data_IF_743844305759
#
_entry.id   IF_743844305759
#
_cell.length_a   1.000
_cell.length_b   1.000
_cell.length_c   1.000
_cell.angle_alpha   90.00
_cell.angle_beta   90.00
_cell.angle_gamma   90.00
#
_symmetry.space_group_name_H-M   'P 1'
#
loop_
_entity.id
_entity.type
_entity.pdbx_description
1 polymer ?
#
# COMPACT_ATOMS: atom_id res chain seq x y z
N UNK A 1 -57.96 43.41 20.66
CA UNK A 1 -56.90 42.29 20.52
C UNK A 1 -57.88 41.26 21.75
N UNK A 2 -57.52 39.99 21.18
CA UNK A 2 -56.55 39.42 20.61
C UNK A 2 -57.07 38.20 19.81
N UNK A 3 -56.15 37.77 19.09
CA UNK A 3 -56.07 37.61 17.61
C UNK A 3 -56.53 35.64 17.88
N UNK A 4 -57.20 34.54 17.48
CA UNK A 4 -57.12 33.62 17.47
C UNK A 4 -56.29 32.84 16.24
N UNK A 5 -55.66 31.76 16.68
CA UNK A 5 -54.96 30.80 15.89
C UNK A 5 -56.05 29.60 15.38
N UNK A 6 -55.62 29.75 13.84
CA UNK A 6 -56.15 28.90 12.89
C UNK A 6 -54.97 27.73 12.74
N UNK A 7 -55.29 26.59 12.17
CA UNK A 7 -54.67 25.26 12.60
C UNK A 7 -53.86 25.25 10.79
N UNK A 8 -53.50 24.02 10.23
CA UNK A 8 -52.60 23.80 8.93
C UNK A 8 -53.79 23.10 8.27
N UNK A 9 -53.31 23.49 6.50
CA UNK A 9 -54.14 23.03 5.68
C UNK A 9 -52.85 21.95 5.19
N UNK A 10 -53.54 20.46 5.13
CA UNK A 10 -52.74 19.43 4.17
C UNK A 10 -53.36 19.35 2.51
N UNK A 11 -52.19 19.24 1.90
CA UNK A 11 -52.49 19.03 0.46
C UNK A 11 -51.20 19.08 -0.66
N UNK A 12 -51.47 18.22 -1.42
CA UNK A 12 -50.50 18.54 -2.99
C UNK A 12 -49.02 18.09 -2.69
N UNK A 13 -48.43 17.06 -2.03
CA UNK A 13 -46.78 16.50 -2.85
C UNK A 13 -47.39 15.13 -2.39
N UNK A 14 -47.90 13.98 -3.29
CA UNK A 14 -48.13 12.72 -3.73
C UNK A 14 -48.48 11.82 -4.78
N UNK A 15 -48.13 12.38 -6.17
CA UNK A 15 -48.21 11.86 -7.26
C UNK A 15 -47.11 11.47 -8.41
N UNK A 16 -46.03 12.25 -7.78
CA UNK A 16 -44.99 12.37 -9.28
C UNK A 16 -43.95 10.96 -8.25
N UNK A 17 -43.59 10.38 -7.31
CA UNK A 17 -42.82 9.51 -7.33
C UNK A 17 -43.21 8.06 -7.90
N UNK A 18 -44.30 7.97 -8.09
CA UNK A 18 -44.56 6.13 -8.51
C UNK A 18 -44.38 6.22 -10.14
N UNK A 19 -44.46 6.92 -10.51
CA UNK A 19 -43.72 7.04 -12.24
C UNK A 19 -42.79 6.57 -12.63
N UNK A 20 -42.04 7.72 -11.46
CA UNK A 20 -40.45 7.45 -12.16
C UNK A 20 -40.22 5.73 -11.88
N UNK A 21 -40.66 4.75 -10.73
CA UNK A 21 -39.97 3.86 -10.43
C UNK A 21 -40.29 2.43 -11.11
N UNK A 22 -41.31 3.00 -11.36
CA UNK A 22 -42.12 1.65 -13.15
C UNK A 22 -41.42 1.93 -14.19
N UNK A 23 -41.11 3.52 -14.43
CA UNK A 23 -40.07 3.40 -15.88
C UNK A 23 -38.70 2.79 -15.39
N UNK A 24 -38.16 2.60 -14.83
CA UNK A 24 -37.05 2.49 -14.21
C UNK A 24 -36.65 0.62 -14.16
N UNK A 25 -37.75 0.26 -13.50
CA UNK A 25 -37.71 -1.12 -14.22
C UNK A 25 -38.24 -2.00 -15.32
N UNK A 26 -38.90 -1.01 -15.66
CA UNK A 26 -38.71 -1.14 -17.20
C UNK A 26 -37.68 -1.66 -18.34
N UNK A 27 -36.92 -0.55 -17.82
CA UNK A 27 -35.87 -0.38 -18.49
C UNK A 27 -34.91 -1.27 -18.30
N UNK A 28 -34.93 -1.76 -16.53
CA UNK A 28 -34.00 -3.23 -16.29
C UNK A 28 -34.33 -4.07 -16.96
N UNK A 29 -35.74 -4.44 -17.09
CA UNK A 29 -36.12 -5.84 -17.37
C UNK A 29 -35.70 -6.04 -18.94
N UNK A 30 -35.33 -4.67 -19.94
CA UNK A 30 -35.07 -4.49 -21.13
C UNK A 30 -33.68 -5.15 -21.75
N UNK A 31 -32.76 -4.69 -20.56
CA UNK A 31 -32.00 -5.08 -20.95
C UNK A 31 -31.31 -6.54 -20.37
N UNK A 32 -31.64 -6.98 -19.49
CA UNK A 32 -32.08 -8.53 -19.27
C UNK A 32 -32.50 -9.05 -20.30
N UNK A 33 -33.19 -8.81 -21.10
CA UNK A 33 -33.76 -9.39 -21.90
C UNK A 33 -32.90 -9.83 -23.51
N UNK A 34 -32.21 -8.92 -23.40
CA UNK A 34 -31.52 -8.49 -24.92
C UNK A 34 -29.79 -9.25 -24.46
N UNK A 35 -29.68 -9.11 -23.05
CA UNK A 35 -28.47 -10.06 -22.92
C UNK A 35 -28.37 -11.44 -23.02
N UNK A 36 -29.78 -12.31 -22.41
CA UNK A 36 -30.26 -13.78 -22.91
C UNK A 36 -30.89 -13.64 -24.33
N UNK A 37 -30.96 -13.21 -25.17
CA UNK A 37 -31.07 -13.30 -26.61
C UNK A 37 -29.94 -13.36 -27.18
N UNK A 38 -28.63 -12.57 -26.96
CA UNK A 38 -27.02 -12.50 -27.18
C UNK A 38 -26.58 -14.10 -27.17
N UNK A 39 -26.67 -14.64 -25.90
CA UNK A 39 -25.90 -15.82 -25.45
C UNK A 39 -26.91 -17.15 -26.19
N UNK A 40 -27.95 -17.11 -26.57
CA UNK A 40 -28.55 -18.13 -27.70
C UNK A 40 -28.16 -17.75 -29.09
N UNK A 41 -27.92 -16.42 -29.39
CA UNK A 41 -27.63 -16.51 -30.48
C UNK A 41 -25.82 -16.65 -30.55
N UNK A 42 -25.15 -16.79 -30.10
CA UNK A 42 -23.71 -17.43 -30.00
C UNK A 42 -23.38 -18.40 -29.72
N UNK A 43 -24.84 -19.36 -29.17
CA UNK A 43 -24.71 -20.93 -28.72
C UNK A 43 -25.00 -21.20 -30.40
N UNK A 44 -26.06 -20.92 -31.09
CA UNK A 44 -26.55 -21.17 -32.47
C UNK A 44 -25.86 -21.41 -33.16
N UNK A 45 -24.04 -20.30 -33.29
CA UNK A 45 -23.29 -20.04 -34.40
C UNK A 45 -22.12 -21.14 -33.79
N UNK A 46 -22.08 -21.74 -32.48
CA UNK A 46 -21.33 -22.56 -32.34
C UNK A 46 -21.35 -23.65 -33.10
N UNK A 47 -23.16 -24.12 -32.76
CA UNK A 47 -23.48 -25.24 -33.62
C UNK A 47 -23.23 -25.60 -34.71
N UNK A 48 -23.55 -24.37 -35.58
CA UNK A 48 -23.46 -24.07 -37.02
C UNK A 48 -22.01 -24.09 -37.32
N UNK A 49 -20.90 -23.45 -36.61
CA UNK A 49 -19.40 -24.09 -37.05
C UNK A 49 -18.95 -25.49 -36.83
N UNK A 50 -19.74 -26.11 -35.64
CA UNK A 50 -19.56 -27.41 -35.77
C UNK A 50 -20.38 -28.68 -36.72
N UNK A 51 -20.85 -28.08 -37.52
CA UNK A 51 -21.53 -28.93 -38.53
C UNK A 51 -20.68 -28.86 -39.86
N UNK A 52 -20.30 -27.38 -39.84
CA UNK A 52 -19.58 -26.80 -41.60
C UNK A 52 -18.24 -27.29 -41.42
N UNK A 53 -17.41 -27.75 -40.02
CA UNK A 53 -16.08 -28.06 -40.19
C UNK A 53 -15.59 -29.72 -40.76
N UNK A 54 -17.24 -30.35 -41.08
CA UNK A 54 -17.17 -31.93 -41.10
C UNK A 54 -16.92 -32.16 -42.85
N UNK A 55 -17.03 -31.28 -44.00
CA UNK A 55 -16.73 -31.94 -44.94
C UNK A 55 -16.44 -30.68 -45.63
N UNK A 56 -14.69 -31.26 -46.26
CA UNK A 56 -13.89 -30.43 -46.88
C UNK A 56 -12.43 -31.18 -47.39
N UNK A 57 -12.54 -32.45 -48.13
CA UNK A 57 -11.48 -33.05 -48.71
C UNK A 57 -11.22 -32.62 -50.45
N UNK A 58 -9.84 -32.19 -50.49
CA UNK A 58 -9.41 -32.55 -52.24
C UNK A 58 -8.51 -31.25 -52.53
N UNK A 59 -7.79 -31.67 -53.12
CA UNK A 59 -7.18 -30.78 -54.23
C UNK A 59 -5.41 -30.05 -53.47
N UNK A 60 -4.02 -30.80 -54.15
CA UNK A 60 -3.00 -30.78 -54.23
C UNK A 60 -2.64 -29.39 -54.55
N UNK A 61 -1.02 -29.34 -54.10
CA UNK A 61 0.37 -30.50 -54.93
C UNK A 61 1.10 -30.65 -54.21
N UNK A 62 2.06 -31.27 -54.65
CA UNK A 62 3.47 -31.90 -53.65
C UNK A 62 4.84 -30.76 -53.64
N UNK A 63 5.76 -31.27 -53.57
CA UNK A 63 6.61 -32.05 -52.83
C UNK A 63 7.43 -33.17 -51.75
N UNK A 64 7.54 -34.35 -51.76
CA UNK A 64 8.67 -34.56 -51.13
C UNK A 64 8.98 -34.50 -49.55
N UNK A 65 9.12 -35.43 -48.58
CA UNK A 65 9.76 -36.66 -48.63
C UNK A 65 8.86 -37.33 -47.39
N UNK A 66 8.24 -38.60 -47.80
CA UNK A 66 7.81 -39.83 -46.48
C UNK A 66 9.77 -40.32 -46.67
N UNK A 67 9.50 -40.64 -44.96
CA UNK A 67 9.80 -42.26 -44.89
C UNK A 67 9.65 -42.21 -43.27
N UNK A 68 8.50 -43.36 -43.06
CA UNK A 68 8.98 -44.37 -42.22
C UNK A 68 8.67 -43.89 -40.85
N UNK A 69 8.38 -43.98 -39.72
CA UNK A 69 7.69 -45.62 -39.11
C UNK A 69 6.59 -45.30 -38.59
N UNK A 70 5.35 -45.29 -38.56
CA UNK A 70 4.00 -45.83 -37.98
C UNK A 70 4.37 -47.01 -36.74
N UNK A 71 4.19 -46.88 -35.14
CA UNK A 71 3.64 -48.03 -34.26
C UNK A 71 4.83 -48.05 -33.81
N UNK A 72 5.12 -48.17 -32.05
CA UNK A 72 5.48 -49.19 -31.24
C UNK A 72 4.64 -48.96 -29.84
N UNK A 73 4.24 -49.60 -29.25
CA UNK A 73 3.24 -49.63 -28.20
C UNK A 73 4.90 -50.10 -27.56
N UNK A 74 5.37 -48.99 -26.75
CA UNK A 74 6.31 -49.59 -25.23
C UNK A 74 6.45 -48.62 -24.37
N UNK A 75 5.48 -49.19 -23.40
CA UNK A 75 5.98 -48.92 -21.94
C UNK A 75 7.46 -49.02 -21.19
N UNK A 76 7.50 -48.44 -20.25
CA UNK A 76 8.94 -47.99 -19.96
C UNK A 76 10.11 -46.94 -20.49
N UNK A 77 10.48 -46.13 -19.56
CA UNK A 77 11.54 -44.68 -19.86
C UNK A 77 11.32 -43.52 -20.06
N UNK A 78 11.00 -43.14 -19.18
CA UNK A 78 11.21 -41.54 -18.69
C UNK A 78 12.55 -41.26 -19.05
N UNK A 79 13.05 -40.97 -20.20
CA UNK A 79 14.12 -40.72 -20.26
C UNK A 79 14.60 -39.80 -19.58
N UNK A 80 15.69 -39.63 -19.09
CA UNK A 80 16.40 -38.76 -18.35
C UNK A 80 16.81 -37.50 -18.91
N UNK A 81 17.34 -37.58 -19.82
CA UNK A 81 17.22 -36.98 -20.94
C UNK A 81 16.10 -35.83 -21.60
N UNK A 82 14.71 -36.55 -21.41
CA UNK A 82 13.40 -35.58 -21.42
C UNK A 82 13.37 -34.95 -20.13
N UNK A 83 13.82 -35.21 -18.84
CA UNK A 83 13.85 -34.58 -17.37
C UNK A 83 14.82 -33.49 -17.52
N UNK A 84 15.84 -33.60 -18.14
CA UNK A 84 17.53 -32.63 -18.62
C UNK A 84 16.44 -31.72 -19.28
N UNK A 85 16.25 -32.05 -20.31
CA UNK A 85 16.17 -31.19 -21.39
C UNK A 85 14.72 -30.28 -21.19
N UNK A 86 13.81 -30.68 -20.63
CA UNK A 86 12.74 -30.11 -20.53
C UNK A 86 11.54 -30.66 -18.85
N UNK A 87 12.49 -30.08 -17.67
CA UNK A 87 12.24 -29.96 -16.42
C UNK A 87 11.25 -29.54 -16.46
N UNK A 88 9.85 -30.21 -15.56
CA UNK A 88 8.94 -29.90 -15.52
C UNK A 88 8.55 -29.17 -14.83
N UNK A 89 7.74 -27.71 -15.25
CA UNK A 89 7.37 -26.05 -14.84
C UNK A 89 6.57 -26.32 -12.81
N UNK A 90 7.22 -27.39 -12.43
CA UNK A 90 6.66 -27.75 -10.69
C UNK A 90 7.94 -27.25 -9.90
N UNK A 91 9.12 -27.29 -10.90
CA UNK A 91 10.34 -26.60 -10.10
C UNK A 91 10.36 -24.99 -10.39
N UNK A 92 9.71 -24.17 -11.19
CA UNK A 92 9.65 -22.93 -10.66
C UNK A 92 9.40 -22.00 -9.92
N UNK A 93 9.89 -21.55 -8.65
CA UNK A 93 9.47 -20.73 -7.83
C UNK A 93 8.53 -20.14 -8.28
N UNK A 94 6.71 -20.00 -7.86
CA UNK A 94 6.11 -19.30 -7.84
C UNK A 94 6.38 -17.43 -7.69
N UNK A 95 6.83 -17.38 -9.22
CA UNK A 95 7.35 -15.88 -9.35
C UNK A 95 5.58 -15.23 -9.84
N UNK A 96 4.58 -15.49 -8.74
CA UNK A 96 3.76 -14.44 -9.29
C UNK A 96 4.26 -13.39 -9.67
N UNK A 97 4.15 -13.27 -11.39
CA UNK A 97 4.40 -13.31 -12.45
C UNK A 97 3.12 -11.42 -12.19
N UNK A 98 3.44 -10.37 -11.28
CA UNK A 98 2.76 -9.32 -11.02
C UNK A 98 2.95 -8.71 -11.70
N UNK A 99 1.85 -8.04 -12.73
CA UNK A 99 2.12 -7.27 -14.00
C UNK A 99 2.69 -5.53 -13.38
N UNK A 100 3.40 -4.91 -14.01
CA UNK A 100 3.83 -3.62 -13.41
C UNK A 100 3.05 -2.19 -12.70
N UNK A 101 1.58 -3.02 -13.48
CA UNK A 101 0.28 -2.31 -12.81
C UNK A 101 -0.03 -2.25 -11.24
N UNK A 102 -0.39 -4.25 -11.35
CA UNK A 102 -0.57 -4.71 -10.04
C UNK A 102 0.55 -3.96 -9.10
N UNK A 103 2.16 -4.43 -9.50
CA UNK A 103 2.95 -3.55 -8.45
C UNK A 103 3.13 -1.71 -8.12
N UNK A 104 2.24 -1.64 -9.06
CA UNK A 104 2.10 0.14 -8.70
C UNK A 104 0.93 0.21 -7.82
N UNK A 105 -0.53 -0.24 -8.60
CA UNK A 105 -1.28 -0.31 -7.49
C UNK A 105 -0.96 -1.11 -5.81
N UNK A 106 0.05 -1.67 -5.54
CA UNK A 106 0.23 -1.70 -4.13
C UNK A 106 1.30 -0.59 -3.62
N UNK A 107 1.86 -0.14 -4.54
CA UNK A 107 2.55 1.06 -4.28
C UNK A 107 1.68 2.32 -3.48
N UNK A 108 0.67 2.58 -4.53
CA UNK A 108 -0.35 3.54 -3.70
C UNK A 108 -1.20 2.83 -2.89
N UNK A 109 -1.34 1.82 -2.25
CA UNK A 109 -2.44 0.92 -1.23
C UNK A 109 -1.24 1.55 0.25
N UNK A 110 0.24 1.13 -0.01
CA UNK A 110 1.16 1.08 0.83
C UNK A 110 1.22 2.68 1.03
N UNK A 111 1.35 3.44 0.19
CA UNK A 111 1.57 5.14 0.37
C UNK A 111 0.10 5.67 1.37
N UNK A 112 -0.63 5.43 0.86
CA UNK A 112 -2.21 5.72 1.92
C UNK A 112 -2.22 5.21 3.17
N UNK A 113 -2.17 3.82 3.43
CA UNK A 113 -1.45 3.23 4.71
C UNK A 113 -0.63 3.69 5.61
N UNK A 114 1.00 3.94 5.00
CA UNK A 114 1.80 4.53 5.67
C UNK A 114 1.91 5.94 5.87
N UNK A 115 0.80 7.03 5.20
CA UNK A 115 0.63 7.84 5.30
C UNK A 115 -0.45 7.98 6.60
N UNK A 116 -1.33 7.12 6.31
CA UNK A 116 -2.33 7.36 7.29
C UNK A 116 -1.48 6.48 9.15
N UNK A 117 -1.38 5.99 8.91
CA UNK A 117 0.08 5.55 10.07
C UNK A 117 0.93 6.50 10.81
N UNK A 118 1.87 7.19 9.97
CA UNK A 118 2.44 8.47 10.37
C UNK A 118 1.68 9.24 10.43
N UNK A 119 0.63 9.79 10.20
CA UNK A 119 -0.49 11.09 10.37
C UNK A 119 -1.24 10.32 12.00
N UNK A 120 -1.72 9.47 11.97
CA UNK A 120 -1.96 8.92 13.34
C UNK A 120 -0.86 8.97 14.26
N UNK A 121 -0.01 8.30 13.94
CA UNK A 121 1.59 8.66 15.17
C UNK A 121 1.53 10.26 15.66
N UNK A 122 1.75 11.01 14.47
CA UNK A 122 1.90 12.37 14.84
C UNK A 122 0.43 13.39 15.54
N UNK A 123 -0.83 12.66 15.65
CA UNK A 123 -1.77 13.48 16.01
C UNK A 123 -2.16 12.48 17.37
N UNK A 124 -1.32 11.50 17.61
CA UNK A 124 -1.36 11.21 18.94
C UNK A 124 0.09 11.53 19.88
N UNK A 125 1.20 11.98 19.07
CA UNK A 125 2.13 12.64 19.24
C UNK A 125 1.50 14.23 20.07
N UNK A 126 0.59 14.81 19.15
CA UNK A 126 0.19 15.96 19.15
C UNK A 126 -0.59 16.38 20.98
N UNK A 127 -1.25 15.27 21.16
CA UNK A 127 -1.66 15.58 21.83
C UNK A 127 -1.05 15.37 23.69
N UNK A 128 -0.07 14.35 23.10
CA UNK A 128 0.65 14.06 24.59
C UNK A 128 2.14 15.44 24.54
N UNK A 129 1.87 16.42 23.37
CA UNK A 129 3.05 17.18 23.06
C UNK A 129 3.79 17.72 24.14
N UNK A 130 2.71 18.05 25.34
CA UNK A 130 3.88 18.94 26.51
C UNK A 130 4.03 17.81 27.19
N UNK A 131 3.49 16.32 27.03
CA UNK A 131 5.44 15.52 28.26
C UNK A 131 6.18 15.08 27.13
N UNK A 132 6.39 15.88 25.67
CA UNK A 132 7.40 15.53 24.87
C UNK A 132 8.02 16.68 25.52
N UNK A 133 8.08 17.84 24.89
CA UNK A 133 7.98 19.24 25.39
C UNK A 133 9.41 19.19 26.79
N UNK A 134 8.62 18.76 27.94
CA UNK A 134 9.28 18.68 29.04
C UNK A 134 10.09 17.49 29.07
N UNK A 135 10.09 16.24 28.35
CA UNK A 135 10.93 15.23 28.59
C UNK A 135 12.54 15.50 27.17
N UNK A 136 12.40 16.51 26.32
CA UNK A 136 13.06 17.47 25.73
C UNK A 136 13.80 18.32 26.57
N UNK A 137 12.98 19.11 27.25
CA UNK A 137 13.61 20.23 28.29
C UNK A 137 14.47 19.65 29.25
N UNK A 138 14.68 18.07 29.92
CA UNK A 138 15.26 17.77 30.94
C UNK A 138 16.92 17.49 30.85
N UNK A 139 17.40 17.50 29.43
CA UNK A 139 18.82 17.68 29.23
C UNK A 139 19.57 18.80 29.38
N UNK A 140 18.43 19.53 28.94
CA UNK A 140 18.95 21.18 28.69
C UNK A 140 19.03 21.97 30.07
N UNK A 141 17.83 21.63 31.35
CA UNK A 141 17.60 22.31 32.57
C UNK A 141 19.12 22.04 33.20
N UNK A 142 19.44 21.05 33.12
CA UNK A 142 20.47 20.60 33.72
C UNK A 142 21.58 21.15 33.50
N UNK A 143 22.22 21.56 32.40
CA UNK A 143 23.35 22.16 31.95
C UNK A 143 23.19 23.70 32.27
N UNK A 144 21.71 23.90 33.20
CA UNK A 144 22.04 25.46 33.49
C UNK A 144 21.09 26.64 32.16
N UNK A 145 20.86 26.06 31.21
CA UNK A 145 20.46 26.71 30.27
C UNK A 145 19.35 27.09 30.29
N UNK A 146 17.99 28.33 30.62
CA UNK A 146 16.74 28.33 31.16
C UNK A 146 16.46 28.66 29.46
N UNK A 147 15.09 28.12 29.31
CA UNK A 147 14.51 28.19 28.13
C UNK A 147 13.57 29.71 28.36
N UNK A 148 13.95 30.72 27.37
CA UNK A 148 13.42 32.01 26.82
C UNK A 148 12.25 31.69 25.87
N UNK A 149 11.06 31.52 26.50
CA UNK A 149 9.67 31.92 25.61
C UNK A 149 9.77 33.50 25.45
N UNK A 150 10.09 33.78 23.78
CA UNK A 150 10.17 35.07 23.46
C UNK A 150 8.71 35.33 22.98
N UNK A 151 7.90 34.41 22.66
CA UNK A 151 6.42 35.10 22.36
C UNK A 151 5.54 33.55 22.53
N UNK A 152 4.41 33.55 22.83
CA UNK A 152 3.43 32.15 22.66
C UNK A 152 2.78 31.83 21.07
N UNK A 153 3.84 33.11 20.52
CA UNK A 153 3.62 32.42 18.97
C UNK A 153 4.36 31.37 18.67
N UNK A 154 5.55 31.76 19.02
CA UNK A 154 6.64 30.68 18.82
C UNK A 154 6.85 29.89 20.07
N UNK A 155 5.66 29.00 20.62
CA UNK A 155 5.81 28.03 21.48
C UNK A 155 4.55 26.94 20.61
N UNK A 156 3.79 27.68 20.15
CA UNK A 156 2.63 27.29 19.13
C UNK A 156 3.56 26.12 17.90
N UNK A 157 4.14 27.03 17.39
CA UNK A 157 5.23 26.82 16.31
C UNK A 157 6.59 25.40 16.47
N UNK A 158 7.11 25.35 17.81
CA UNK A 158 7.85 24.55 18.52
C UNK A 158 7.08 23.18 18.31
N UNK A 159 6.18 23.45 19.24
CA UNK A 159 5.54 22.31 19.58
C UNK A 159 4.72 21.53 18.63
N UNK A 160 4.56 22.45 17.50
CA UNK A 160 4.01 21.61 16.31
C UNK A 160 4.97 20.86 15.72
N UNK A 161 6.42 21.69 15.25
CA UNK A 161 7.44 20.96 14.84
C UNK A 161 7.51 19.74 15.91
N UNK A 162 7.58 19.88 17.12
CA UNK A 162 8.69 18.40 17.89
C UNK A 162 7.34 17.55 17.69
N UNK A 163 5.97 17.61 17.87
CA UNK A 163 4.99 16.66 17.50
C UNK A 163 5.14 15.85 15.97
N UNK A 164 5.31 16.91 15.04
CA UNK A 164 6.11 16.41 14.11
C UNK A 164 6.80 15.38 13.62
N UNK A 165 8.03 15.68 13.97
CA UNK A 165 9.14 14.75 14.16
C UNK A 165 9.43 13.46 15.59
N UNK A 166 8.39 13.87 16.66
CA UNK A 166 8.19 12.65 17.54
C UNK A 166 7.19 11.44 16.57
N UNK A 167 6.26 11.88 16.44
CA UNK A 167 5.77 11.17 15.58
C UNK A 167 5.99 10.40 14.42
N UNK A 168 7.01 11.33 13.42
CA UNK A 168 7.26 10.67 12.25
C UNK A 168 8.50 9.27 13.35
N UNK A 169 9.16 9.99 14.28
CA UNK A 169 10.35 8.89 15.20
C UNK A 169 9.09 7.41 15.22
N UNK A 170 8.16 7.83 15.93
CA UNK A 170 7.48 6.78 16.09
C UNK A 170 6.63 6.02 15.25
N UNK A 171 6.55 6.47 14.14
CA UNK A 171 6.02 5.99 13.01
C UNK A 171 6.98 5.34 11.88
N UNK A 172 8.44 5.73 11.81
CA UNK A 172 9.39 5.74 11.04
C UNK A 172 9.42 3.90 10.83
N UNK A 173 9.19 2.95 12.08
CA UNK A 173 9.08 1.22 11.87
C UNK A 173 8.49 1.02 10.81
N UNK A 174 6.77 1.57 11.46
CA UNK A 174 6.14 0.94 10.47
C UNK A 174 6.45 1.68 8.79
N UNK A 175 6.54 2.55 8.84
CA UNK A 175 7.12 3.33 7.87
C UNK A 175 7.94 2.59 6.95
N UNK A 176 9.09 2.38 7.68
CA UNK A 176 10.27 0.99 7.30
C UNK A 176 9.90 -0.56 6.81
N UNK A 177 8.39 -0.76 7.50
CA UNK A 177 7.92 -2.47 7.69
C UNK A 177 7.27 -2.01 6.22
N UNK A 178 6.46 -1.00 5.92
CA UNK A 178 6.20 -0.54 4.48
C UNK A 178 6.77 -0.10 3.38
N UNK A 179 7.47 -0.03 3.68
CA UNK A 179 8.83 -0.01 2.71
C UNK A 179 8.88 -1.55 1.83
N UNK A 180 9.30 -1.84 3.07
CA UNK A 180 9.72 -3.01 2.99
C UNK A 180 9.17 -4.13 2.17
N UNK A 181 7.45 -3.77 2.76
CA UNK A 181 6.40 -4.71 2.41
C UNK A 181 6.62 -4.50 0.25
N UNK A 182 6.58 -2.94 0.20
CA UNK A 182 6.27 -2.50 -1.46
C UNK A 182 7.81 -3.45 -1.74
N UNK A 183 8.59 -3.56 -1.78
CA UNK A 183 9.63 -4.29 -1.89
C UNK A 183 9.42 -6.17 -1.94
N UNK A 184 8.67 -6.50 -1.35
CA UNK A 184 8.29 -7.83 -0.90
C UNK A 184 8.18 -8.57 -2.09
N UNK A 185 6.98 -8.15 -3.32
CA UNK A 185 6.77 -8.91 -4.34
C UNK A 185 7.69 -9.35 -5.45
N UNK A 186 8.52 -8.63 -5.71
CA UNK A 186 9.50 -8.09 -6.12
C UNK A 186 10.94 -9.20 -5.79
N UNK A 187 10.93 -9.94 -5.20
CA UNK A 187 11.69 -11.16 -4.12
C UNK A 187 11.74 -12.03 -4.38
N UNK A 188 12.27 -12.91 -4.76
CA UNK A 188 12.06 -14.68 -4.73
C UNK A 188 11.73 -14.98 -2.81
N UNK A 189 10.62 -16.45 -2.82
CA UNK A 189 10.45 -17.07 -1.75
C UNK A 189 11.47 -17.11 -0.66
N UNK A 190 12.57 -17.33 -0.76
CA UNK A 190 13.61 -18.33 -0.04
C UNK A 190 14.12 -16.57 0.16
N UNK A 191 14.32 -15.50 -0.25
CA UNK A 191 15.23 -13.89 0.00
C UNK A 191 13.91 -13.44 0.91
N UNK A 192 12.71 -13.69 0.57
CA UNK A 192 11.68 -13.04 1.63
C UNK A 192 11.61 -13.69 3.33
N UNK A 193 12.48 -14.75 3.32
CA UNK A 193 12.45 -15.51 4.88
C UNK A 193 13.40 -14.03 5.35
N UNK A 194 14.71 -13.25 4.70
CA UNK A 194 15.54 -12.77 5.84
C UNK A 194 14.90 -11.08 5.73
N UNK A 195 13.89 -11.05 5.15
CA UNK A 195 13.71 -9.28 5.09
C UNK A 195 12.72 -8.96 6.61
N UNK A 196 12.32 -10.42 7.13
CA UNK A 196 11.34 -10.45 8.28
C UNK A 196 12.64 -10.32 9.71
N UNK A 197 13.73 -10.86 9.95
CA UNK A 197 14.76 -10.13 10.92
C UNK A 197 15.03 -8.97 10.61
N UNK A 198 15.58 -8.34 9.35
CA UNK A 198 16.28 -7.30 8.77
C UNK A 198 14.68 -6.11 9.43
N UNK A 199 13.78 -6.13 9.21
CA UNK A 199 13.41 -5.22 9.58
C UNK A 199 12.93 -5.44 11.10
N UNK A 200 13.00 -6.10 11.96
CA UNK A 200 12.65 -6.27 13.36
C UNK A 200 13.87 -6.21 13.95
N UNK A 201 15.15 -6.07 13.49
CA UNK A 201 16.63 -5.33 13.79
C UNK A 201 16.76 -3.84 13.53
N UNK A 202 16.18 -3.70 12.06
CA UNK A 202 16.30 -1.73 11.83
C UNK A 202 15.37 -1.30 12.94
N UNK A 203 14.14 -2.12 13.83
CA UNK A 203 12.93 -1.75 14.12
C UNK A 203 13.71 -0.91 15.81
N UNK A 204 14.25 -2.28 16.43
CA UNK A 204 14.88 -2.13 17.59
C UNK A 204 16.47 -1.57 17.25
N UNK A 205 17.24 -1.04 16.39
CA UNK A 205 18.14 -0.18 16.11
C UNK A 205 17.91 0.96 15.91
N UNK A 206 16.42 1.84 15.52
CA UNK A 206 16.07 2.91 15.26
C UNK A 206 15.72 3.19 16.64
N UNK A 207 15.08 2.40 17.63
CA UNK A 207 14.90 3.12 18.98
C UNK A 207 15.85 3.07 19.97
N UNK A 208 16.96 2.11 19.28
CA UNK A 208 18.20 1.97 20.38
C UNK A 208 18.84 3.21 19.69
N UNK A 209 18.53 3.98 18.64
CA UNK A 209 19.49 5.06 18.43
C UNK A 209 18.60 6.32 18.55
N UNK A 210 17.46 6.63 19.09
CA UNK A 210 16.87 7.11 19.47
C UNK A 210 17.22 6.96 20.85
N UNK A 211 17.29 6.93 22.25
CA UNK A 211 17.76 5.89 22.67
C UNK A 211 19.01 6.53 23.24
N UNK A 212 20.12 5.94 22.65
CA UNK A 212 21.46 6.42 22.76
C UNK A 212 21.95 8.30 22.06
N UNK A 213 20.79 8.59 21.10
CA UNK A 213 20.59 10.25 20.70
C UNK A 213 20.62 11.21 21.76
N UNK A 214 18.86 10.88 22.52
CA UNK A 214 18.86 11.58 23.87
C UNK A 214 20.18 11.16 25.17
N UNK A 215 20.53 10.04 25.42
CA UNK A 215 21.38 9.71 26.70
C UNK A 215 23.09 10.25 26.59
N UNK A 216 23.17 10.20 25.22
CA UNK A 216 24.99 10.48 24.96
C UNK A 216 24.96 11.43 24.04
N UNK A 217 24.08 11.87 23.20
CA UNK A 217 24.53 12.41 21.58
C UNK A 217 24.35 13.98 22.42
N UNK A 218 23.08 13.94 22.93
CA UNK A 218 22.69 15.01 23.14
C UNK A 218 23.07 16.21 24.78
N UNK A 219 23.68 15.39 25.56
CA UNK A 219 24.30 16.22 26.72
C UNK A 219 25.76 16.81 26.30
N UNK A 220 26.47 15.33 25.30
CA UNK A 220 28.12 15.80 24.47
C UNK A 220 27.48 16.98 23.80
N UNK A 221 26.68 17.51 23.03
CA UNK A 221 26.81 18.61 22.34
C UNK A 221 26.47 19.40 22.92
N UNK A 222 25.73 19.53 24.29
CA UNK A 222 25.40 20.82 25.08
C UNK A 222 26.56 21.14 25.67
N UNK A 223 27.51 20.17 26.35
CA UNK A 223 28.50 20.06 26.70
C UNK A 223 29.31 21.30 25.74
N UNK A 224 30.01 20.49 25.04
CA UNK A 224 30.68 21.04 23.50
C UNK A 224 30.14 22.66 23.56
N UNK A 225 29.09 22.73 23.31
CA UNK A 225 28.40 24.30 22.86
C UNK A 225 28.75 25.26 24.22
N UNK A 226 28.72 24.81 25.29
CA UNK A 226 28.87 25.69 26.61
C UNK A 226 30.46 25.64 26.45
N UNK A 227 31.12 25.16 26.68
CA UNK A 227 32.65 25.05 27.18
C UNK A 227 32.99 26.01 25.24
N UNK A 228 32.77 25.85 24.01
CA UNK A 228 33.25 26.26 23.19
C UNK A 228 32.85 28.04 23.43
N UNK A 229 31.75 27.99 23.65
CA UNK A 229 31.05 29.66 23.97
C UNK A 229 32.11 30.34 25.15
N UNK A 230 32.53 29.83 26.36
CA UNK A 230 33.35 30.40 27.63
C UNK A 230 34.72 30.38 26.59
N UNK A 231 35.09 29.93 26.48
CA UNK A 231 36.46 29.80 25.05
C UNK A 231 36.27 31.04 24.82
N UNK A 232 35.50 31.23 24.07
CA UNK A 232 35.76 32.54 22.52
C UNK A 232 35.34 33.76 23.43
N UNK A 233 34.12 33.89 24.85
CA UNK A 233 34.25 34.87 25.72
C UNK A 233 35.13 35.32 25.86
N UNK A 234 35.81 34.67 26.57
CA UNK A 234 37.34 34.55 27.26
C UNK A 234 38.19 35.21 26.76
N UNK A 235 38.72 35.10 25.41
CA UNK A 235 39.13 35.63 24.07
C UNK A 235 38.68 37.01 23.93
N UNK A 236 37.84 37.32 24.34
CA UNK A 236 37.13 38.89 23.19
C UNK A 236 37.36 39.81 24.72
N UNK A 237 37.25 39.48 26.06
CA UNK A 237 37.06 40.20 27.22
C UNK A 237 37.86 40.66 28.10
N UNK A 238 38.96 40.75 27.19
CA UNK A 238 40.35 41.40 27.03
C UNK A 238 41.26 42.05 26.09
#
# INVERSE_FOLDING_TARGET
MPRPTAAPFPGLFSISKSHKVRLVRSALEDDAREGQQQQQQQQQQQQQQKQLGGVGAAVEERPTDEDSIESAKQDDGQSPLYNFLYPSKELLPDDKEMSVFDHLEELRERIFVSVLAVGAAILGCFAFSKELVKLLEAPVSAQGVRFLQLSPGEFFFTTLKVSGYCGLLLGSPVLLYEIIAFVLPGLTKDERRFLGPIVLGSSVLFYAGIVFSYSVLTPAALGFFVNYAEERWSRCGR
#
